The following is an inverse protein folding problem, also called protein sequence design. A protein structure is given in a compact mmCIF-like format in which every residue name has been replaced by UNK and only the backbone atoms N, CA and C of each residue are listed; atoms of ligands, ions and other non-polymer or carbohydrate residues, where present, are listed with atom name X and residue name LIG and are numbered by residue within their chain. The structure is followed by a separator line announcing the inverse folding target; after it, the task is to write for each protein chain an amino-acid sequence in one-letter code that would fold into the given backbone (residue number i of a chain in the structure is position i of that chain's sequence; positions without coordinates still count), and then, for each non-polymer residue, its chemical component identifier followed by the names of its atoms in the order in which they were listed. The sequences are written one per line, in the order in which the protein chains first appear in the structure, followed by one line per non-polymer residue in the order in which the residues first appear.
data_IF_335587332325
#
_entry.id   IF_335587332325
#
_cell.length_a   1.000
_cell.length_b   1.000
_cell.length_c   1.000
_cell.angle_alpha   90.00
_cell.angle_beta   90.00
_cell.angle_gamma   90.00
#
_symmetry.space_group_name_H-M   'P 1'
#
loop_
_entity.id
_entity.type
_entity.pdbx_description
1 polymer ?
#
# COMPACT_ATOMS: atom_id res chain seq x y z
N UNK A 1 10.29 0.18 -9.00
CA UNK A 1 10.11 -0.19 -8.56
C UNK A 1 10.21 -1.71 -7.83
N UNK A 2 10.61 -2.06 -6.49
CA UNK A 2 10.56 -2.76 -6.09
C UNK A 2 10.32 -3.58 -4.46
N UNK A 3 9.91 -4.73 -4.27
CA UNK A 3 9.84 -4.95 -2.86
C UNK A 3 10.38 -5.94 -2.16
N UNK A 4 11.57 -6.24 -1.82
CA UNK A 4 12.64 -7.42 -1.42
C UNK A 4 12.26 -7.01 -0.02
N UNK A 5 12.25 -8.44 0.46
CA UNK A 5 12.16 -9.04 1.99
C UNK A 5 12.90 -7.95 2.51
N UNK A 6 13.02 -7.67 3.64
CA UNK A 6 13.92 -6.38 4.33
C UNK A 6 14.36 -4.70 3.65
N UNK A 7 13.90 -4.51 2.88
CA UNK A 7 14.41 -3.55 2.04
C UNK A 7 13.82 -2.38 3.38
N UNK A 8 12.12 -2.74 3.37
CA UNK A 8 11.72 -1.37 4.59
C UNK A 8 10.89 -1.73 5.49
N UNK A 9 12.12 -1.75 6.66
CA UNK A 9 12.17 -2.16 8.13
C UNK A 9 12.13 -3.68 8.69
N UNK A 10 11.32 -4.18 9.11
CA UNK A 10 11.97 -6.10 9.73
C UNK A 10 11.88 -6.70 8.47
N UNK A 11 12.75 -7.74 8.48
CA UNK A 11 12.90 -8.33 7.37
C UNK A 11 11.25 -9.21 7.11
N UNK A 12 10.60 -9.59 8.47
CA UNK A 12 9.08 -9.95 7.94
C UNK A 12 8.04 -9.43 7.69
N UNK A 13 8.21 -7.81 7.22
CA UNK A 13 7.27 -6.73 7.07
C UNK A 13 7.12 -7.47 5.70
N UNK A 14 5.38 -7.00 5.52
CA UNK A 14 5.03 -7.70 3.78
C UNK A 14 5.19 -5.99 3.11
N UNK A 15 5.67 -5.68 1.87
CA UNK A 15 5.27 -4.49 1.12
C UNK A 15 4.94 -4.83 -0.28
N UNK A 16 3.98 -4.18 -0.27
CA UNK A 16 3.13 -4.10 -1.87
C UNK A 16 3.38 -3.14 -2.75
N UNK A 17 3.69 -3.08 -3.79
CA UNK A 17 3.56 -2.38 -4.86
C UNK A 17 2.42 -1.64 -5.33
N UNK A 18 1.84 -0.29 -5.38
CA UNK A 18 0.95 -0.12 -5.66
C UNK A 18 1.01 1.79 -6.51
N UNK A 19 -0.28 1.98 -7.41
CA UNK A 19 0.21 3.09 -7.47
C UNK A 19 -0.16 4.15 -6.59
N UNK A 20 -0.13 5.28 -6.86
CA UNK A 20 -0.20 6.07 -5.95
C UNK A 20 -1.80 6.55 -5.36
N UNK A 21 -3.30 6.26 -6.08
CA UNK A 21 -4.18 6.42 -5.98
C UNK A 21 -4.19 5.10 -4.94
N UNK A 22 -3.78 4.20 -5.46
CA UNK A 22 -4.26 2.80 -4.40
C UNK A 22 -3.94 2.84 -2.91
N UNK A 23 -2.01 3.96 -2.84
CA UNK A 23 -1.79 4.09 -1.62
C UNK A 23 -2.34 5.34 -0.66
N UNK A 24 -2.75 5.99 -1.91
CA UNK A 24 -3.26 7.04 -0.89
C UNK A 24 -4.96 6.64 -0.38
N UNK A 25 -6.01 5.84 -0.85
CA UNK A 25 -6.97 5.03 -0.65
C UNK A 25 -6.74 4.58 0.60
N UNK A 26 -5.90 3.17 0.52
CA UNK A 26 -5.40 2.71 1.59
C UNK A 26 -5.00 3.19 3.15
N UNK A 27 -4.25 4.42 2.66
CA UNK A 27 -3.79 5.10 4.18
C UNK A 27 -4.83 5.79 4.94
N UNK A 28 -6.13 6.35 4.19
CA UNK A 28 -7.07 6.79 4.59
C UNK A 28 -7.77 5.71 5.08
N UNK A 29 -8.44 4.66 4.38
CA UNK A 29 -9.49 3.63 5.17
C UNK A 29 -8.31 2.42 6.06
N UNK A 30 -7.18 2.56 6.04
CA UNK A 30 -6.08 1.20 6.91
C UNK A 30 -6.45 0.10 6.43
N UNK A 31 -6.41 -0.05 5.08
CA UNK A 31 -6.53 -1.17 4.84
C UNK A 31 -6.50 -1.18 2.94
N UNK A 32 -6.04 -2.37 2.35
CA UNK A 32 -5.69 -2.08 0.74
C UNK A 32 -7.36 -2.25 0.09
N UNK A 33 -7.62 -1.10 -0.20
CA UNK A 33 -8.86 -0.68 -1.09
C UNK A 33 -8.61 0.37 -2.39
N UNK A 34 -9.59 -0.17 -3.31
CA UNK A 34 -9.78 0.67 -4.33
C UNK A 34 -10.22 2.36 -4.62
N UNK A 35 -9.69 2.67 -4.92
CA UNK A 35 -9.45 4.18 -5.23
C UNK A 35 -11.01 4.87 -5.01
N UNK A 36 -11.98 3.78 -5.58
CA UNK A 36 -13.50 4.56 -5.66
C UNK A 36 -13.88 4.28 -4.82
N UNK A 37 -13.56 3.06 -3.76
CA UNK A 37 -14.45 3.08 -2.29
C UNK A 37 -14.31 5.00 -1.14
N UNK A 38 -12.94 5.59 -1.67
CA UNK A 38 -13.14 7.02 -0.79
C UNK A 38 -13.54 8.20 -1.68
N UNK A 39 -13.56 7.85 -3.07
CA UNK A 39 -14.16 9.08 -3.91
C UNK A 39 -15.49 9.33 -4.61
N UNK A 40 -16.18 8.96 -3.40
CA UNK A 40 -17.94 9.09 -3.77
C UNK A 40 -18.22 10.47 -3.68
#
# INVERSE_FOLDING_TARGET
NRNFVGRMGHAESEVYLASPAVAAASAVVGRIVHPEEVVS
#
